data_IF_137866786032
#
_entry.id   IF_137866786032
#
_cell.length_a   1.000
_cell.length_b   1.000
_cell.length_c   1.000
_cell.angle_alpha   90.00
_cell.angle_beta   90.00
_cell.angle_gamma   90.00
#
_symmetry.space_group_name_H-M   'P 1'
#
loop_
_entity.id
_entity.type
_entity.pdbx_description
1 polymer ?
#
# COMPACT_ATOMS: atom_id res chain seq x y z
N UNK A 1 -16.69 5.03 -35.18
CA UNK A 1 -15.64 5.28 -34.46
C UNK A 1 -14.34 5.29 -35.01
N UNK A 2 -13.58 6.41 -35.42
CA UNK A 2 -12.46 6.63 -36.10
C UNK A 2 -11.42 6.12 -35.80
N UNK A 3 -10.14 6.03 -36.44
CA UNK A 3 -8.73 5.12 -36.17
C UNK A 3 -8.17 5.92 -35.28
N UNK A 4 -8.43 7.67 -35.00
CA UNK A 4 -7.50 8.24 -34.52
C UNK A 4 -8.35 8.21 -32.97
N UNK A 5 -9.48 7.54 -32.50
CA UNK A 5 -9.59 7.69 -31.66
C UNK A 5 -9.37 6.16 -30.41
N UNK A 6 -8.94 5.57 -31.07
CA UNK A 6 -8.27 4.27 -30.58
C UNK A 6 -7.31 4.55 -30.14
N UNK A 7 -6.40 5.45 -31.04
CA UNK A 7 -4.70 5.35 -30.89
C UNK A 7 -5.06 6.52 -29.68
N UNK A 8 -5.67 7.46 -29.64
CA UNK A 8 -5.51 8.09 -28.55
C UNK A 8 -5.80 7.69 -27.08
N UNK A 9 -6.82 6.96 -26.99
CA UNK A 9 -7.18 5.80 -25.85
C UNK A 9 -5.87 4.63 -25.25
N UNK A 10 -4.73 4.31 -26.55
CA UNK A 10 -4.58 2.88 -25.91
C UNK A 10 -2.48 3.97 -25.67
N UNK A 11 -2.42 4.93 -26.15
CA UNK A 11 -1.46 6.28 -25.57
C UNK A 11 -1.15 6.42 -23.99
N UNK A 12 -2.74 6.74 -23.93
CA UNK A 12 -3.49 7.17 -22.32
C UNK A 12 -3.30 6.19 -21.58
N UNK A 13 -3.52 5.26 -21.98
CA UNK A 13 -3.71 3.93 -20.83
C UNK A 13 -1.90 3.44 -20.67
N UNK A 14 -1.36 3.28 -21.88
CA UNK A 14 0.41 2.80 -21.64
C UNK A 14 0.89 3.92 -20.82
N UNK A 15 0.45 5.49 -21.36
CA UNK A 15 1.18 6.26 -20.14
C UNK A 15 0.77 6.26 -18.62
N UNK A 16 -0.13 5.70 -18.70
CA UNK A 16 -0.90 5.81 -16.65
C UNK A 16 -0.43 4.47 -16.22
N UNK A 17 -0.48 3.18 -16.74
CA UNK A 17 0.69 1.72 -16.72
C UNK A 17 1.92 2.08 -16.33
N UNK A 18 1.96 2.63 -17.58
CA UNK A 18 3.65 3.49 -17.00
C UNK A 18 4.00 4.28 -15.50
N UNK A 19 3.25 5.00 -14.98
CA UNK A 19 3.52 5.77 -13.58
C UNK A 19 3.13 5.16 -12.52
N UNK A 20 2.73 4.29 -12.52
CA UNK A 20 2.76 3.37 -10.99
C UNK A 20 3.94 2.41 -10.83
N UNK A 21 4.06 1.85 -12.30
CA UNK A 21 4.98 0.78 -11.94
C UNK A 21 6.45 1.97 -12.68
N UNK A 22 6.44 2.23 -12.62
CA UNK A 22 7.73 3.62 -13.06
C UNK A 22 7.95 3.98 -11.70
N UNK A 23 6.87 4.51 -11.01
CA UNK A 23 7.75 5.16 -9.42
C UNK A 23 7.69 3.92 -8.65
N UNK A 24 7.69 2.71 -8.38
CA UNK A 24 7.73 1.28 -7.77
C UNK A 24 9.14 1.12 -8.02
N UNK A 25 9.39 1.00 -9.47
CA UNK A 25 10.62 0.92 -9.64
C UNK A 25 11.65 1.17 -9.19
N UNK A 26 11.58 2.75 -9.77
CA UNK A 26 12.47 4.12 -9.83
C UNK A 26 13.00 4.00 -8.30
N UNK A 27 11.61 4.56 -7.32
CA UNK A 27 11.55 4.42 -5.66
C UNK A 27 12.46 3.43 -5.06
N UNK A 28 12.02 1.99 -5.41
CA UNK A 28 12.45 0.84 -4.70
C UNK A 28 13.86 0.77 -5.46
N UNK A 29 14.69 1.02 -6.95
CA UNK A 29 15.95 0.71 -7.43
C UNK A 29 17.02 1.97 -6.72
N UNK A 30 16.75 2.67 -6.51
CA UNK A 30 17.60 3.54 -5.75
C UNK A 30 17.79 3.50 -4.09
N UNK A 31 17.22 1.95 -3.48
CA UNK A 31 17.66 1.80 -2.32
C UNK A 31 18.08 0.31 -2.42
N UNK A 32 17.15 -0.59 -3.57
CA UNK A 32 16.72 -1.85 -3.15
C UNK A 32 17.49 -2.71 -5.03
N UNK A 33 18.74 -2.52 -5.30
CA UNK A 33 18.16 -3.17 -6.73
C UNK A 33 18.11 -4.61 -7.04
N UNK A 34 18.75 -4.90 -6.27
CA UNK A 34 18.85 -6.61 -6.66
C UNK A 34 16.99 -7.31 -6.03
N UNK A 35 16.44 -6.93 -5.32
CA UNK A 35 15.01 -7.19 -4.77
C UNK A 35 13.75 -6.67 -6.03
N UNK A 36 13.99 -5.44 -5.96
CA UNK A 36 13.41 -4.41 -6.38
C UNK A 36 12.06 -5.28 -7.61
N UNK A 37 12.78 -5.69 -8.37
CA UNK A 37 11.93 -7.08 -9.56
C UNK A 37 11.54 -7.66 -8.94
N UNK A 38 11.61 -8.74 -7.86
CA UNK A 38 11.11 -9.86 -7.70
C UNK A 38 9.75 -9.28 -6.99
N UNK A 39 10.21 -8.45 -5.67
CA UNK A 39 9.33 -7.69 -4.77
C UNK A 39 7.97 -7.21 -5.77
N UNK A 40 8.47 -6.33 -6.92
CA UNK A 40 6.98 -5.84 -7.83
C UNK A 40 6.70 -6.68 -8.79
N UNK A 41 7.06 -8.14 -9.00
CA UNK A 41 6.63 -9.51 -9.68
C UNK A 41 5.68 -10.31 -8.67
N UNK A 42 6.14 -10.54 -7.59
CA UNK A 42 5.15 -10.71 -6.37
C UNK A 42 4.09 -9.96 -6.26
N UNK A 43 4.47 -8.79 -6.06
CA UNK A 43 2.90 -7.64 -5.73
C UNK A 43 2.41 -7.75 -7.08
N UNK A 44 2.49 -7.45 -8.14
CA UNK A 44 1.47 -7.71 -9.12
C UNK A 44 0.75 -8.98 -9.23
N UNK A 45 1.58 -10.08 -9.27
CA UNK A 45 1.00 -11.10 -8.90
C UNK A 45 -0.33 -11.76 -7.76
N UNK A 46 -0.29 -10.91 -7.01
CA UNK A 46 -1.33 -10.30 -5.88
C UNK A 46 -2.13 -9.97 -6.69
N UNK A 47 -2.86 -9.04 -7.74
CA UNK A 47 -4.06 -8.60 -8.14
C UNK A 47 -4.72 -8.87 -9.53
N UNK A 48 -3.08 -8.73 -10.41
CA UNK A 48 -3.01 -8.43 -11.70
C UNK A 48 -3.94 -10.12 -12.55
N UNK A 49 -4.94 -9.43 -13.28
CA UNK A 49 -5.70 -10.35 -14.19
C UNK A 49 -6.91 -10.67 -13.02
N UNK A 50 -7.54 -10.26 -11.59
CA UNK A 50 -8.86 -11.02 -10.76
C UNK A 50 -9.61 -9.39 -10.82
N UNK A 51 -10.70 -10.31 -10.51
CA UNK A 51 -11.64 -8.76 -10.33
C UNK A 51 -11.43 -8.13 -8.92
N UNK A 52 -11.23 -6.73 -9.11
CA UNK A 52 -10.65 -5.93 -8.07
C UNK A 52 -11.50 -5.73 -6.84
N UNK A 53 -12.79 -6.83 -6.61
CA UNK A 53 -13.53 -7.26 -5.38
C UNK A 53 -12.94 -8.21 -4.87
N UNK A 54 -12.23 -9.17 -5.82
CA UNK A 54 -12.04 -10.26 -5.82
C UNK A 54 -10.50 -10.61 -5.39
N UNK A 55 -9.86 -9.84 -4.56
CA UNK A 55 -8.51 -10.11 -4.50
C UNK A 55 -8.21 -10.55 -2.56
N UNK A 56 -7.85 -11.86 -2.61
CA UNK A 56 -7.82 -12.09 -1.11
C UNK A 56 -6.93 -11.42 -0.41
N UNK A 57 -6.80 -11.08 0.73
CA UNK A 57 -5.84 -10.81 1.18
C UNK A 57 -4.26 -11.63 1.59
N UNK A 58 -4.59 -12.55 1.58
CA UNK A 58 -3.50 -13.41 2.37
C UNK A 58 -2.70 -13.80 0.52
N UNK A 59 -3.17 -13.33 -0.91
CA UNK A 59 -2.48 -12.97 -1.66
C UNK A 59 -1.27 -12.10 -1.36
N UNK A 60 -1.21 -11.27 -0.50
CA UNK A 60 -0.22 -10.37 -0.10
C UNK A 60 1.06 -11.45 0.56
N UNK A 61 0.84 -12.69 0.93
CA UNK A 61 1.61 -12.92 2.07
C UNK A 61 2.70 -13.66 1.68
N UNK A 62 2.97 -13.26 0.50
CA UNK A 62 3.98 -13.71 -0.50
C UNK A 62 5.30 -12.33 -0.56
N UNK A 63 4.13 -11.66 -0.66
CA UNK A 63 4.99 -9.90 -0.79
C UNK A 63 5.53 -9.75 0.70
N UNK A 64 4.84 -10.07 1.47
CA UNK A 64 5.41 -9.81 3.19
C UNK A 64 6.62 -10.99 3.37
N UNK A 65 7.12 -12.24 2.93
CA UNK A 65 8.02 -12.76 3.07
C UNK A 65 9.03 -12.57 2.22
N UNK A 66 8.74 -11.82 1.01
CA UNK A 66 9.53 -11.19 -0.23
C UNK A 66 10.56 -10.21 0.59
N UNK A 67 10.05 -9.78 1.20
CA UNK A 67 10.83 -8.21 1.52
C UNK A 67 10.82 -8.23 2.71
N UNK A 68 12.56 -8.54 3.08
CA UNK A 68 12.69 -8.42 4.27
C UNK A 68 12.87 -7.24 4.94
N UNK A 69 12.35 -7.08 6.43
CA UNK A 69 11.70 -5.89 7.37
C UNK A 69 12.81 -5.54 8.03
N UNK A 70 14.00 -5.12 7.97
CA UNK A 70 14.63 -4.78 8.63
C UNK A 70 14.79 -3.69 9.47
N UNK A 71 14.17 -3.45 11.16
CA UNK A 71 13.71 -2.23 11.37
C UNK A 71 14.67 -2.36 13.00
N UNK A 72 15.11 -1.06 13.66
CA UNK A 72 15.31 -0.73 14.36
C UNK A 72 14.78 -1.08 15.92
N UNK A 73 15.15 -1.98 16.72
CA UNK A 73 14.14 -1.95 17.89
C UNK A 73 13.83 -0.55 18.83
N UNK A 74 12.61 -0.45 19.47
CA UNK A 74 12.80 0.74 20.94
C UNK A 74 12.91 1.64 19.87
N UNK A 75 12.66 1.90 18.46
CA UNK A 75 12.35 3.04 17.95
C UNK A 75 11.20 3.35 17.04
N UNK A 76 10.42 2.19 17.03
CA UNK A 76 9.04 2.18 16.50
C UNK A 76 7.90 2.66 16.47
N UNK A 77 7.58 3.34 15.96
CA UNK A 77 6.11 4.55 16.25
C UNK A 77 5.11 4.41 15.28
N UNK A 78 4.26 3.69 15.84
CA UNK A 78 2.82 3.53 15.47
C UNK A 78 1.82 4.92 15.42
N UNK A 79 0.74 4.45 14.42
CA UNK A 79 0.01 5.97 14.62
C UNK A 79 -1.37 5.31 14.30
N UNK A 80 -2.85 6.35 15.02
CA UNK A 80 -4.17 6.14 14.26
C UNK A 80 -4.53 7.71 13.71
N UNK A 81 -4.76 7.49 12.91
CA UNK A 81 -5.19 9.20 12.48
C UNK A 81 -4.50 10.51 12.42
N UNK A 82 -3.09 9.98 12.50
CA UNK A 82 -2.00 10.94 12.97
C UNK A 82 -0.78 10.58 12.00
N UNK A 83 -1.14 10.07 11.24
CA UNK A 83 0.24 9.87 9.62
C UNK A 83 0.93 10.93 9.08
N UNK A 84 0.28 11.91 9.19
CA UNK A 84 0.92 12.99 8.60
C UNK A 84 1.75 13.91 9.83
N UNK A 85 1.09 13.78 10.92
CA UNK A 85 2.07 14.05 12.29
C UNK A 85 3.14 13.44 12.09
N UNK A 86 2.80 12.19 12.29
CA UNK A 86 4.30 10.89 12.64
C UNK A 86 5.16 10.68 11.57
N UNK A 87 4.93 10.73 10.40
CA UNK A 87 5.62 11.33 9.09
C UNK A 87 6.88 12.31 8.80
N UNK A 88 6.22 13.54 9.78
CA UNK A 88 6.93 15.10 9.87
C UNK A 88 7.47 14.85 11.23
N UNK A 89 7.01 14.02 12.15
CA UNK A 89 7.97 14.18 13.59
C UNK A 89 9.03 13.31 13.30
N UNK A 90 9.05 11.68 12.84
CA UNK A 90 10.11 10.85 12.32
C UNK A 90 11.47 11.24 11.06
N UNK A 91 11.03 12.51 10.26
CA UNK A 91 11.65 12.96 9.57
C UNK A 91 12.82 14.00 10.66
N UNK A 92 12.33 14.27 11.31
CA UNK A 92 13.18 15.54 12.20
C UNK A 92 13.54 14.55 13.23
N UNK A 93 13.26 13.50 13.89
CA UNK A 93 13.45 12.42 15.05
C UNK A 93 14.57 11.20 14.85
N UNK A 94 15.78 11.49 14.35
CA UNK A 94 16.47 9.63 13.68
C UNK A 94 15.81 8.86 14.78
N UNK A 95 15.58 8.83 16.09
CA UNK A 95 15.14 8.11 16.90
C UNK A 95 14.03 7.06 16.97
N UNK A 96 13.14 7.52 15.67
CA UNK A 96 11.79 7.57 15.56
C UNK A 96 11.49 6.81 13.95
N UNK A 97 11.08 5.37 13.96
CA UNK A 97 10.41 4.81 12.68
C UNK A 97 9.44 4.20 12.57
N UNK A 98 9.00 4.89 11.68
CA UNK A 98 7.83 4.72 11.22
C UNK A 98 6.96 3.67 10.19
N UNK A 99 5.95 3.18 9.78
CA UNK A 99 5.76 2.12 8.63
C UNK A 99 6.15 2.90 6.84
N UNK A 100 5.88 4.24 6.77
CA UNK A 100 6.38 4.75 5.90
C UNK A 100 8.16 4.55 5.75
N UNK A 101 8.88 4.46 6.67
CA UNK A 101 10.89 4.05 6.41
C UNK A 101 11.00 3.21 5.58
N UNK A 102 9.45 2.15 6.07
CA UNK A 102 10.28 0.78 5.36
C UNK A 102 9.81 0.58 3.74
N UNK A 103 10.50 -0.39 3.02
CA UNK A 103 10.25 -0.14 1.80
C UNK A 103 8.98 -0.75 1.00
N UNK A 104 8.04 -1.21 1.76
CA UNK A 104 6.95 -1.27 1.55
C UNK A 104 6.36 -0.19 1.83
N UNK A 105 6.32 0.35 3.12
CA UNK A 105 5.34 1.42 3.11
C UNK A 105 6.12 2.27 2.71
N UNK A 106 7.01 2.72 2.27
CA UNK A 106 8.06 4.51 1.42
C UNK A 106 7.07 3.74 -0.06
N UNK A 107 7.18 2.53 -0.58
CA UNK A 107 6.94 2.35 -2.15
C UNK A 107 5.27 2.49 -2.16
N UNK A 108 4.63 1.66 -1.64
CA UNK A 108 3.14 1.94 -1.27
C UNK A 108 2.30 3.52 -0.72
N UNK A 109 3.03 4.21 -0.20
CA UNK A 109 2.66 5.35 0.02
C UNK A 109 2.23 6.23 -0.91
N UNK A 110 0.53 6.41 0.06
CA UNK A 110 -0.29 7.42 -0.87
C UNK A 110 -0.59 6.43 -2.32
N UNK A 111 -0.53 5.37 -2.49
CA UNK A 111 -0.78 4.64 -3.93
C UNK A 111 -2.17 3.98 -3.77
N UNK A 112 -2.15 3.74 -4.98
CA UNK A 112 -3.50 2.62 -5.33
C UNK A 112 -3.37 2.15 -6.74
N UNK A 113 -3.88 1.10 -6.17
CA UNK A 113 -3.93 -0.35 -7.75
C UNK A 113 -4.87 -0.94 -7.56
N UNK A 114 -5.60 -1.76 -8.60
CA UNK A 114 -6.35 -2.55 -8.95
C UNK A 114 -6.07 -3.70 -10.02
N UNK A 115 -6.84 -4.48 -10.09
CA UNK A 115 -7.03 -5.61 -10.20
C UNK A 115 -7.73 -5.49 -11.64
N UNK A 116 -7.93 -5.92 -13.05
CA UNK A 116 -9.22 -6.21 -13.85
C UNK A 116 -9.13 -7.76 -14.10
N UNK A 117 -10.21 -8.31 -14.04
CA UNK A 117 -10.66 -9.74 -14.76
C UNK A 117 -10.19 -9.80 -16.09
N UNK A 118 -9.59 -10.69 -17.02
CA UNK A 118 -9.16 -11.13 -18.40
C UNK A 118 -8.21 -10.17 -19.02
N UNK A 119 -7.62 -9.03 -17.77
CA UNK A 119 -6.49 -7.73 -18.11
C UNK A 119 -5.34 -8.53 -17.77
N UNK A 120 -4.61 -8.63 -19.02
CA UNK A 120 -3.15 -8.81 -18.55
C UNK A 120 -1.97 -7.21 -17.84
N UNK A 121 -3.22 -6.20 -18.33
CA UNK A 121 -2.84 -5.15 -18.16
C UNK A 121 -2.13 -4.77 -16.46
N UNK A 122 -1.29 -4.10 -16.33
CA UNK A 122 -1.33 -3.84 -15.03
C UNK A 122 -1.76 -2.40 -14.17
N UNK A 123 -3.14 -2.12 -13.79
CA UNK A 123 -3.25 -0.87 -13.30
C UNK A 123 -4.61 -0.10 -13.81
N UNK A 124 -5.70 0.12 -13.55
CA UNK A 124 -6.54 0.73 -14.05
C UNK A 124 -6.72 2.07 -12.59
N UNK A 125 -5.88 3.34 -13.34
CA UNK A 125 -6.07 4.39 -12.02
C UNK A 125 -7.82 4.64 -11.11
N UNK A 126 -7.95 4.66 -10.11
CA UNK A 126 -8.97 4.26 -9.52
C UNK A 126 -10.25 5.95 -9.38
N UNK A 127 -10.65 5.87 -10.49
CA UNK A 127 -11.76 6.82 -10.55
C UNK A 127 -13.13 5.97 -10.12
N UNK A 128 -12.55 5.84 -8.91
CA UNK A 128 -14.31 4.87 -8.60
C UNK A 128 -15.03 3.82 -8.51
N UNK A 129 -14.60 2.90 -8.31
CA UNK A 129 -14.88 1.70 -8.61
C UNK A 129 -15.59 0.81 -6.90
N UNK A 130 -16.85 1.47 -6.77
CA UNK A 130 -17.97 0.60 -5.55
C UNK A 130 -17.94 -1.02 -5.83
N UNK A 131 -17.65 -1.47 -4.63
CA UNK A 131 -17.62 -2.75 -4.60
C UNK A 131 -19.23 -3.13 -4.53
N UNK A 132 -20.47 -3.31 -4.84
CA UNK A 132 -21.50 -3.82 -3.98
C UNK A 132 -21.74 -4.97 -3.66
N UNK A 133 -22.10 -5.30 -2.52
CA UNK A 133 -22.34 -6.27 -1.97
C UNK A 133 -21.25 -6.59 -0.68
N UNK A 134 -20.65 -5.81 -0.25
CA UNK A 134 -20.10 -6.27 1.30
C UNK A 134 -20.35 -5.27 3.00
N UNK A 135 -20.87 -6.30 3.48
CA UNK A 135 -21.26 -6.12 5.02
C UNK A 135 -20.66 -4.63 5.14
N UNK A 136 -21.81 -3.97 6.51
CA UNK A 136 -21.55 -2.36 6.52
C UNK A 136 -20.19 -2.73 7.74
N UNK A 137 -20.56 -3.51 8.44
CA UNK A 137 -18.74 -3.86 9.23
C UNK A 137 -17.75 -4.25 9.20
N UNK A 138 -17.36 -4.19 7.23
CA UNK A 138 -16.28 -4.54 6.83
C UNK A 138 -16.40 -3.52 6.02
N UNK A 139 -17.36 -2.07 6.15
CA UNK A 139 -16.51 -0.94 5.34
C UNK A 139 -15.67 -0.14 5.87
N UNK A 140 -15.05 -0.14 7.01
CA UNK A 140 -13.80 0.24 7.51
C UNK A 140 -12.50 -0.10 6.83
N UNK A 141 -12.71 -1.11 6.03
CA UNK A 141 -11.99 -1.97 5.07
C UNK A 141 -11.86 -2.23 3.70
N UNK A 142 -13.38 -1.54 3.10
CA UNK A 142 -13.70 -1.56 1.73
C UNK A 142 -13.03 -0.81 0.50
N UNK A 143 -11.99 -0.12 0.82
CA UNK A 143 -10.90 0.53 -0.08
C UNK A 143 -9.89 -0.68 -0.68
N UNK A 144 -10.66 -1.78 -1.13
CA UNK A 144 -10.48 -2.96 -0.57
C UNK A 144 -9.09 -3.68 -0.38
N UNK A 145 -7.88 -3.66 -1.17
CA UNK A 145 -6.84 -3.54 -1.63
C UNK A 145 -5.68 -3.20 -1.01
N UNK A 146 -5.36 -1.22 -1.33
CA UNK A 146 -4.62 -0.35 -0.55
C UNK A 146 -5.49 -0.55 1.04
N UNK A 147 -6.75 -0.75 1.25
CA UNK A 147 -6.76 -0.86 3.04
C UNK A 147 -5.90 -2.37 3.28
N UNK A 148 -6.59 -3.41 2.29
CA UNK A 148 -6.18 -5.02 2.59
C UNK A 148 -4.61 -4.37 3.27
N UNK A 149 -4.12 -4.54 1.95
CA UNK A 149 -2.01 -4.27 1.99
C UNK A 149 -1.80 -3.83 3.25
N UNK A 150 -2.51 -2.29 3.52
CA UNK A 150 -2.10 -1.61 4.53
C UNK A 150 -2.47 -2.17 5.88
N UNK A 151 -3.46 -2.65 5.82
CA UNK A 151 -3.79 -3.80 7.31
C UNK A 151 -2.69 -4.80 7.63
N UNK A 152 -2.16 -5.34 6.42
CA UNK A 152 -1.19 -6.11 6.24
C UNK A 152 0.24 -5.66 6.89
N UNK A 153 0.92 -4.94 6.48
CA UNK A 153 1.56 -4.19 6.20
C UNK A 153 1.89 -3.35 8.15
N UNK A 154 0.78 -2.66 8.11
CA UNK A 154 0.81 -2.28 9.95
C UNK A 154 0.61 -3.71 10.72
N UNK A 155 -0.07 -4.57 10.29
CA UNK A 155 0.09 -6.09 11.40
C UNK A 155 1.51 -6.66 11.24
N UNK A 156 1.91 -6.54 10.26
CA UNK A 156 3.18 -7.35 10.22
C UNK A 156 4.08 -6.11 10.80
N UNK A 157 4.39 -4.53 10.61
CA UNK A 157 4.97 -3.73 11.60
C UNK A 157 5.07 -3.95 12.77
N UNK A 158 3.65 -4.04 13.24
CA UNK A 158 3.39 -4.30 14.99
C UNK A 158 4.49 -5.57 15.56
N UNK A 159 3.76 -6.81 14.64
CA UNK A 159 4.45 -8.01 15.21
C UNK A 159 6.02 -8.12 15.09
N UNK A 160 6.17 -7.22 13.94
CA UNK A 160 8.38 -7.22 13.96
C UNK A 160 8.49 -5.90 15.48
N UNK A 161 7.51 -5.46 16.05
CA UNK A 161 7.63 -4.54 17.30
C UNK A 161 8.48 -5.10 17.96
N UNK A 162 9.51 -4.77 18.36
CA UNK A 162 10.35 -4.82 19.97
C UNK A 162 11.19 -3.94 20.81
N UNK A 163 11.36 -4.28 21.89
CA UNK A 163 11.59 -3.11 22.81
C UNK A 163 10.54 -2.32 23.25
N UNK A 164 11.27 -0.59 22.91
CA UNK A 164 9.97 0.17 23.21
C UNK A 164 9.11 1.12 21.99
N UNK A 165 7.66 0.51 22.18
CA UNK A 165 7.45 1.17 21.09
C UNK A 165 6.45 2.47 21.36
N UNK A 166 6.43 3.56 20.51
CA UNK A 166 5.90 4.81 20.72
C UNK A 166 4.30 4.55 19.71
N UNK A 167 3.16 4.92 19.96
CA UNK A 167 2.02 5.25 19.44
C UNK A 167 1.79 6.51 19.61
N UNK A 168 1.33 7.36 18.39
CA UNK A 168 0.53 8.48 18.11
C UNK A 168 -0.85 8.49 17.90
N UNK A 169 -1.55 9.35 18.27
CA UNK A 169 -2.92 9.31 18.79
C UNK A 169 -3.63 10.38 18.03
N UNK A 170 -4.72 10.63 17.83
CA UNK A 170 -5.62 11.95 17.62
C UNK A 170 -6.35 12.54 18.49
N UNK A 171 -5.64 13.43 19.83
CA UNK A 171 -6.10 14.11 20.61
C UNK A 171 -7.14 15.07 20.26
N UNK A 172 -7.81 15.06 19.10
CA UNK A 172 -8.72 16.14 18.75
C UNK A 172 -9.91 15.13 18.37
N UNK A 173 -9.84 14.17 18.85
CA UNK A 173 -11.06 12.99 18.73
C UNK A 173 -12.09 12.83 20.48
N UNK A 174 -12.83 13.05 20.39
CA UNK A 174 -14.10 12.13 21.63
C UNK A 174 -13.10 11.02 22.20
N UNK A 175 -12.65 9.92 21.27
CA UNK A 175 -11.63 8.42 21.56
C UNK A 175 -10.89 8.63 20.92
N UNK A 176 -8.88 8.81 21.79
CA UNK A 176 -8.12 8.99 21.15
C UNK A 176 -7.81 7.20 20.28
N UNK A 177 -8.16 6.63 21.64
CA UNK A 177 -8.00 5.13 20.97
C UNK A 177 -9.62 4.58 21.22
N UNK A 178 -9.11 3.94 20.11
CA UNK A 178 -10.55 3.25 19.88
C UNK A 178 -10.03 1.50 19.15
N UNK A 179 -10.58 0.51 19.78
CA UNK A 179 -10.27 -1.01 19.27
C UNK A 179 -11.02 -1.48 17.94
N UNK A 180 -11.93 -0.86 17.91
CA UNK A 180 -13.05 -0.91 16.51
C UNK A 180 -12.83 -0.44 15.14
N UNK A 181 -11.80 0.13 15.41
CA UNK A 181 -10.81 1.36 14.09
C UNK A 181 -9.92 1.07 13.74
#
# INVERSE_FOLDING_TARGET
MSPTMIGICVLAALAVLGRFTFHIINTCYLFFRDYCQNALNVFEGAYVGRHKCDVPVENYNSLMSTVKFDHPCSQMTLWSDTKDLVSRYTKNNPGCFNLEKTLLGFVLDGQSWCGKEGSKGKILQMHSLQCKNIPLSTMVTNLQMTNSILFCLLKLFADYACGEVTAMLNGGRKEPFDPNR
#
